data_IF_754176142476
#
_entry.id   IF_754176142476
#
_cell.length_a   1.000
_cell.length_b   1.000
_cell.length_c   1.000
_cell.angle_alpha   90.00
_cell.angle_beta   90.00
_cell.angle_gamma   90.00
#
_symmetry.space_group_name_H-M   'P 1'
#
loop_
_entity.id
_entity.type
_entity.pdbx_description
1 polymer ?
#
# COMPACT_ATOMS: atom_id res chain seq x y z
N UNK A 1 17.84 -16.99 -37.30
CA UNK A 1 17.97 -18.06 -37.17
C UNK A 1 18.15 -17.88 -35.61
N UNK A 2 17.29 -18.41 -34.61
CA UNK A 2 17.39 -18.76 -33.59
C UNK A 2 18.23 -19.81 -33.49
N UNK A 3 19.44 -20.30 -32.63
CA UNK A 3 20.41 -21.58 -32.17
C UNK A 3 19.46 -22.18 -31.37
N UNK A 4 19.29 -23.27 -31.80
CA UNK A 4 19.16 -24.47 -30.89
C UNK A 4 19.85 -25.30 -30.24
N UNK A 5 19.90 -24.95 -28.98
CA UNK A 5 21.04 -25.65 -28.08
C UNK A 5 20.79 -26.89 -28.10
N UNK A 6 21.63 -28.05 -27.09
CA UNK A 6 21.06 -29.12 -26.54
C UNK A 6 19.89 -29.35 -25.85
N UNK A 7 19.05 -30.42 -26.15
CA UNK A 7 17.97 -30.90 -25.04
C UNK A 7 18.24 -30.73 -23.85
N UNK A 8 19.72 -30.86 -23.09
CA UNK A 8 19.79 -30.49 -21.71
C UNK A 8 20.30 -29.23 -21.14
N UNK A 9 20.63 -28.98 -22.18
CA UNK A 9 21.00 -26.66 -22.19
C UNK A 9 19.70 -26.64 -22.28
N UNK A 10 18.75 -27.22 -22.83
CA UNK A 10 17.35 -26.24 -22.80
C UNK A 10 16.56 -26.63 -21.34
N UNK A 11 16.57 -27.89 -21.20
CA UNK A 11 15.95 -28.31 -19.94
C UNK A 11 16.84 -27.38 -19.02
N UNK A 12 17.50 -27.60 -18.44
CA UNK A 12 18.69 -26.95 -17.58
C UNK A 12 18.08 -25.13 -17.77
N UNK A 13 18.06 -24.46 -18.59
CA UNK A 13 17.60 -23.05 -18.95
C UNK A 13 16.13 -22.72 -18.21
N UNK A 14 15.15 -23.77 -19.30
CA UNK A 14 13.58 -23.67 -18.62
C UNK A 14 13.53 -23.95 -17.20
N UNK A 15 14.55 -24.93 -16.24
CA UNK A 15 14.63 -25.00 -14.64
C UNK A 15 15.04 -23.80 -14.01
N UNK A 16 15.84 -23.20 -14.29
CA UNK A 16 16.34 -21.84 -13.97
C UNK A 16 15.23 -20.26 -13.87
N UNK A 17 15.13 -20.15 -15.23
CA UNK A 17 13.82 -19.40 -15.74
C UNK A 17 12.19 -19.57 -15.15
N UNK A 18 12.18 -20.65 -14.97
CA UNK A 18 10.83 -21.16 -14.17
C UNK A 18 11.01 -21.07 -12.40
N UNK A 19 12.45 -21.27 -12.21
CA UNK A 19 12.29 -21.32 -10.49
C UNK A 19 12.61 -19.23 -10.44
N UNK A 20 12.79 -18.63 -11.62
CA UNK A 20 13.13 -17.10 -11.31
C UNK A 20 11.00 -16.45 -11.70
N UNK A 21 10.81 -17.13 -12.31
CA UNK A 21 9.13 -16.77 -12.85
C UNK A 21 8.16 -17.06 -11.33
N UNK A 22 8.65 -18.22 -10.96
CA UNK A 22 8.28 -19.19 -9.65
C UNK A 22 8.12 -17.64 -8.63
N UNK A 23 9.13 -17.44 -8.24
CA UNK A 23 9.65 -16.71 -7.07
C UNK A 23 9.11 -14.98 -7.68
N UNK A 24 8.83 -14.92 -8.48
CA UNK A 24 8.47 -13.49 -8.98
C UNK A 24 6.68 -13.90 -8.78
N UNK A 25 5.79 -14.60 -8.92
CA UNK A 25 4.79 -14.99 -8.81
C UNK A 25 4.29 -15.07 -7.12
N UNK A 26 4.91 -15.85 -6.51
CA UNK A 26 4.73 -15.39 -5.01
C UNK A 26 5.20 -14.35 -4.27
N UNK A 27 6.03 -13.77 -4.71
CA UNK A 27 6.35 -12.62 -3.86
C UNK A 27 5.04 -11.72 -4.77
N UNK A 28 4.44 -11.56 -6.05
CA UNK A 28 3.20 -11.37 -6.15
C UNK A 28 2.17 -11.17 -5.41
N UNK A 29 1.95 -12.55 -4.94
CA UNK A 29 0.96 -12.96 -4.10
C UNK A 29 0.91 -12.35 -2.74
N UNK A 30 2.48 -12.59 -2.07
CA UNK A 30 2.65 -11.85 -0.97
C UNK A 30 2.10 -10.52 -0.72
N UNK A 31 2.51 -9.51 -1.86
CA UNK A 31 1.84 -8.18 -1.85
C UNK A 31 0.90 -8.18 -1.95
N UNK A 32 -0.50 -8.89 -2.60
CA UNK A 32 -1.38 -8.77 -2.57
C UNK A 32 -2.21 -9.18 -1.06
N UNK A 33 -1.61 -9.99 -0.29
CA UNK A 33 -2.04 -10.91 0.80
C UNK A 33 -1.63 -9.51 2.00
N UNK A 34 -0.24 -8.84 1.64
CA UNK A 34 -0.37 -7.92 2.44
C UNK A 34 -0.55 -6.60 2.23
N UNK A 35 -1.48 -6.52 1.35
CA UNK A 35 -2.62 -5.31 1.52
C UNK A 35 -3.78 -5.71 1.42
N UNK A 36 -4.76 -6.88 1.16
CA UNK A 36 -5.67 -6.79 1.74
C UNK A 36 -5.74 -7.46 3.28
N UNK A 37 -4.63 -7.29 3.87
CA UNK A 37 -4.46 -7.68 5.44
C UNK A 37 -4.89 -6.05 5.99
N UNK A 38 -3.70 -4.90 5.25
CA UNK A 38 -3.78 -3.64 5.45
C UNK A 38 -5.35 -3.31 5.26
N UNK A 39 -5.63 -3.34 4.18
CA UNK A 39 -7.35 -3.14 3.90
C UNK A 39 -7.80 -3.69 4.85
N UNK A 40 -8.20 -5.08 5.53
CA UNK A 40 -9.37 -5.21 6.29
C UNK A 40 -8.93 -4.72 7.42
N UNK A 41 -7.75 -4.40 7.86
CA UNK A 41 -7.72 -3.04 9.08
C UNK A 41 -8.20 -2.27 9.30
N UNK A 42 -7.80 -1.27 7.78
CA UNK A 42 -8.51 -0.13 7.84
C UNK A 42 -10.15 -0.37 7.86
N UNK A 43 -10.82 -1.28 6.94
CA UNK A 43 -11.70 -0.99 7.26
C UNK A 43 -12.34 -1.45 8.09
N UNK A 44 -12.05 -2.49 8.99
CA UNK A 44 -12.13 -2.29 10.46
C UNK A 44 -12.33 -1.59 11.57
N UNK A 45 -10.97 -0.83 11.27
CA UNK A 45 -11.04 0.54 12.63
C UNK A 45 -11.64 1.71 12.06
N UNK A 46 -11.81 2.45 10.58
CA UNK A 46 -11.97 3.08 10.43
C UNK A 46 -13.26 3.84 9.50
N UNK A 47 -13.78 2.52 9.02
CA UNK A 47 -14.91 2.25 8.19
C UNK A 47 -16.20 1.73 8.44
N UNK A 48 -15.98 0.17 9.22
CA UNK A 48 -17.33 -0.69 10.47
C UNK A 48 -16.87 -0.10 11.57
N UNK A 49 -15.82 0.51 11.92
CA UNK A 49 -15.39 1.10 13.45
C UNK A 49 -16.19 -0.48 14.48
N UNK A 50 -15.23 -1.23 14.39
CA UNK A 50 -15.68 -2.80 14.74
C UNK A 50 -15.09 -2.97 16.53
N UNK A 51 -13.83 -2.22 16.49
CA UNK A 51 -13.48 -1.95 17.92
C UNK A 51 -14.75 -1.37 18.96
N UNK A 52 -14.99 0.02 18.38
CA UNK A 52 -16.06 0.56 18.98
C UNK A 52 -17.33 -0.11 19.20
N UNK A 53 -17.83 -0.65 18.39
CA UNK A 53 -19.20 -1.37 18.06
C UNK A 53 -19.15 -2.38 18.93
N UNK A 54 -17.62 -3.27 19.25
CA UNK A 54 -17.54 -4.17 19.84
C UNK A 54 -17.62 -4.33 21.69
N UNK A 55 -17.38 -3.06 21.84
CA UNK A 55 -17.68 -2.17 23.31
C UNK A 55 -18.95 -2.02 23.55
N UNK A 56 -19.50 -0.90 22.73
CA UNK A 56 -20.93 -0.95 22.85
C UNK A 56 -21.55 -2.01 22.99
N UNK A 57 -21.86 -3.18 22.27
CA UNK A 57 -21.99 -4.20 22.45
C UNK A 57 -22.27 -5.00 23.72
N UNK A 58 -20.60 -5.43 24.60
CA UNK A 58 -20.28 -5.72 25.83
C UNK A 58 -21.31 -5.12 26.80
N UNK A 59 -20.94 -3.40 26.62
CA UNK A 59 -21.80 -2.63 27.34
C UNK A 59 -22.85 -3.02 27.51
N UNK A 60 -23.91 -3.01 26.23
CA UNK A 60 -25.24 -3.33 26.71
C UNK A 60 -25.55 -4.56 26.84
N UNK A 61 -24.46 -5.50 27.13
CA UNK A 61 -24.57 -6.81 27.63
C UNK A 61 -24.32 -7.12 29.12
N UNK A 62 -23.95 -5.77 29.80
CA UNK A 62 -23.84 -5.91 30.82
C UNK A 62 -22.74 -6.48 31.55
N UNK A 63 -21.49 -6.75 30.64
CA UNK A 63 -20.20 -7.24 30.96
C UNK A 63 -19.38 -6.11 31.62
N UNK A 64 -18.56 -6.73 32.61
CA UNK A 64 -17.56 -5.59 33.09
C UNK A 64 -16.85 -5.20 32.44
N UNK A 65 -15.84 -4.32 32.98
CA UNK A 65 -14.68 -3.18 31.82
C UNK A 65 -13.77 -4.30 31.37
N UNK A 66 -13.13 -5.16 32.16
CA UNK A 66 -12.30 -5.68 31.22
C UNK A 66 -12.98 -6.67 30.26
N UNK A 67 -13.79 -7.13 30.46
CA UNK A 67 -14.20 -7.64 29.24
C UNK A 67 -14.73 -7.17 28.19
N UNK A 68 -15.15 -5.56 28.47
CA UNK A 68 -15.47 -4.12 27.02
C UNK A 68 -14.03 -3.78 26.94
N UNK A 69 -13.18 -4.04 27.67
CA UNK A 69 -11.70 -4.34 26.49
C UNK A 69 -11.29 -5.37 26.23
N UNK A 70 -11.62 -6.70 26.47
CA UNK A 70 -11.33 -7.78 25.97
C UNK A 70 -12.30 -7.89 24.58
N UNK A 71 -13.05 -7.27 24.23
CA UNK A 71 -14.47 -7.18 23.07
C UNK A 71 -13.57 -6.16 21.89
N UNK A 72 -13.66 -5.74 22.15
CA UNK A 72 -12.52 -4.59 21.53
C UNK A 72 -10.62 -5.56 20.47
N UNK A 73 -10.22 -6.14 22.34
CA UNK A 73 -9.13 -6.98 21.17
C UNK A 73 -9.40 -7.60 20.85
N UNK A 74 -10.60 -8.40 20.82
CA UNK A 74 -11.12 -9.48 19.72
C UNK A 74 -11.60 -8.90 18.46
N UNK A 75 -11.60 -7.69 18.14
CA UNK A 75 -12.73 -7.23 17.20
C UNK A 75 -11.02 -6.83 16.52
N UNK A 76 -9.95 -6.22 16.96
CA UNK A 76 -8.67 -5.29 16.66
C UNK A 76 -7.94 -6.72 16.14
N UNK A 77 -7.51 -7.72 16.70
CA UNK A 77 -6.36 -8.76 16.67
C UNK A 77 -6.91 -9.77 15.93
N UNK A 78 -8.51 -9.82 15.76
CA UNK A 78 -9.20 -11.28 15.02
C UNK A 78 -9.18 -12.45 16.14
N UNK A 79 -8.60 -12.07 16.75
CA UNK A 79 -8.68 -13.44 17.86
C UNK A 79 -9.84 -13.64 19.07
N UNK A 80 -9.50 -15.08 19.10
CA UNK A 80 -10.43 -15.50 19.98
C UNK A 80 -9.96 -15.80 21.45
N UNK A 81 -10.88 -16.36 22.24
CA UNK A 81 -11.00 -15.88 23.45
C UNK A 81 -9.23 -16.81 23.99
N UNK A 82 -9.49 -18.03 23.76
CA UNK A 82 -8.55 -18.95 24.11
C UNK A 82 -6.93 -18.87 23.06
N UNK A 83 -7.16 -18.18 22.34
CA UNK A 83 -5.85 -17.42 21.93
C UNK A 83 -5.41 -16.33 22.47
N UNK A 84 -6.52 -14.94 22.94
CA UNK A 84 -5.86 -13.87 23.76
C UNK A 84 -5.35 -14.82 25.27
N UNK A 85 -5.86 -15.67 26.09
CA UNK A 85 -5.46 -16.25 27.21
C UNK A 85 -3.87 -16.67 26.82
N UNK A 86 -3.71 -17.76 25.45
CA UNK A 86 -2.04 -18.27 25.22
C UNK A 86 -1.46 -16.85 24.73
N UNK A 87 -1.99 -15.75 24.21
CA UNK A 87 -1.25 -14.67 24.23
C UNK A 87 -0.78 -13.96 25.23
N UNK A 88 -1.86 -13.49 26.21
CA UNK A 88 -1.35 -13.41 27.58
C UNK A 88 -0.41 -14.39 28.52
N UNK A 89 -0.20 -15.22 27.85
CA UNK A 89 0.91 -16.21 28.48
C UNK A 89 1.95 -16.23 28.31
N UNK A 90 2.53 -16.33 26.94
CA UNK A 90 3.28 -16.83 25.58
C UNK A 90 3.89 -15.78 25.25
N UNK A 91 2.92 -14.43 25.47
CA UNK A 91 3.60 -13.13 24.87
C UNK A 91 2.84 -11.75 25.98
N UNK A 92 3.64 -11.47 27.03
CA UNK A 92 2.55 -11.03 27.96
C UNK A 92 2.90 -9.44 26.88
N UNK A 93 4.08 -9.42 26.53
CA UNK A 93 4.23 -7.85 25.81
C UNK A 93 3.57 -7.42 25.09
N UNK A 94 3.18 -8.18 23.63
CA UNK A 94 2.07 -8.06 22.72
C UNK A 94 0.68 -7.92 22.93
N UNK A 95 0.37 -8.81 24.35
CA UNK A 95 -1.23 -8.86 25.18
C UNK A 95 -1.18 -7.31 25.36
N UNK A 96 -0.11 -7.39 26.25
CA UNK A 96 -0.08 -5.55 27.03
C UNK A 96 -0.47 -4.43 26.02
N UNK A 97 0.03 -4.47 24.70
CA UNK A 97 0.35 -3.24 23.36
C UNK A 97 -1.06 -3.44 22.80
N UNK A 98 -1.81 -4.94 23.18
CA UNK A 98 -2.92 -5.03 22.19
C UNK A 98 -4.06 -4.36 22.74
N UNK A 99 -4.02 -5.04 24.32
CA UNK A 99 -5.00 -4.04 25.84
C UNK A 99 -4.98 -2.18 25.51
N UNK A 100 -3.71 -1.80 25.44
CA UNK A 100 -3.68 -1.10 25.33
C UNK A 100 -3.88 -0.11 24.23
N UNK A 101 -4.16 -0.74 22.49
CA UNK A 101 -4.77 -0.08 21.66
C UNK A 101 -5.94 0.09 21.42
N UNK A 102 -7.18 -1.61 22.73
CA UNK A 102 -8.49 -1.49 22.97
C UNK A 102 -8.60 -0.75 23.12
N UNK A 103 -8.06 0.03 24.65
CA UNK A 103 -7.99 1.19 25.53
C UNK A 103 -8.20 2.45 25.04
N UNK A 104 -7.62 2.90 23.55
CA UNK A 104 -7.66 4.04 22.89
C UNK A 104 -9.26 4.38 22.03
N UNK A 105 -9.80 3.14 21.61
CA UNK A 105 -11.31 3.66 21.07
C UNK A 105 -12.22 3.66 22.14
N UNK A 106 -12.97 4.78 21.47
CA UNK A 106 -13.72 5.29 22.50
C UNK A 106 -15.18 4.23 22.87
N UNK A 107 -16.19 4.49 23.40
CA UNK A 107 -17.14 3.15 24.12
C UNK A 107 -18.48 3.88 23.61
N UNK A 108 -18.57 4.76 22.76
CA UNK A 108 -19.70 5.45 22.20
C UNK A 108 -19.91 5.95 20.77
N UNK A 109 -20.66 6.37 20.13
CA UNK A 109 -20.77 7.06 18.75
C UNK A 109 -21.31 8.27 19.12
N UNK A 110 -21.26 9.22 18.36
CA UNK A 110 -21.62 10.07 17.88
C UNK A 110 -22.04 11.05 16.35
N UNK A 111 -23.22 11.79 16.86
CA UNK A 111 -23.63 12.45 15.30
C UNK A 111 -22.56 13.04 14.79
N UNK A 112 -22.76 12.94 13.60
CA UNK A 112 -21.57 13.82 12.33
C UNK A 112 -22.25 14.07 11.19
N UNK A 113 -21.99 14.69 10.40
CA UNK A 113 -22.19 15.18 9.03
C UNK A 113 -21.58 13.82 7.93
N UNK A 114 -21.30 13.24 8.33
CA UNK A 114 -21.22 11.97 7.75
C UNK A 114 -22.23 10.79 7.90
N UNK A 115 -22.71 11.08 8.69
CA UNK A 115 -23.01 9.59 9.94
C UNK A 115 -22.89 9.61 11.14
N UNK A 116 -23.17 8.57 11.73
CA UNK A 116 -22.85 8.23 13.02
C UNK A 116 -20.92 7.97 13.42
N UNK A 117 -20.50 8.53 13.86
CA UNK A 117 -18.79 8.10 13.79
C UNK A 117 -18.30 7.85 15.62
N UNK A 118 -17.00 7.20 16.07
CA UNK A 118 -16.79 7.31 17.32
C UNK A 118 -16.62 8.27 18.22
N UNK A 119 -17.30 8.47 19.11
CA UNK A 119 -17.37 9.70 20.21
C UNK A 119 -15.45 10.16 19.79
N UNK A 120 -15.68 11.18 19.95
CA UNK A 120 -14.24 12.30 20.18
C UNK A 120 -13.19 12.04 18.57
N UNK A 121 -13.89 11.60 17.72
CA UNK A 121 -13.32 11.35 16.21
C UNK A 121 -13.94 12.65 15.37
N UNK A 122 -13.24 13.33 15.14
CA UNK A 122 -13.64 14.61 14.14
C UNK A 122 -13.44 14.46 12.72
N UNK A 123 -14.39 14.83 12.31
CA UNK A 123 -14.76 14.96 10.87
C UNK A 123 -13.49 16.39 10.23
N UNK A 124 -12.94 15.83 8.94
CA UNK A 124 -11.99 17.10 8.30
C UNK A 124 -11.78 16.95 6.73
N UNK A 125 -10.95 17.14 6.47
CA UNK A 125 -10.86 17.02 4.91
C UNK A 125 -9.37 16.61 5.02
N UNK A 126 -8.87 15.77 3.39
CA UNK A 126 -8.22 15.05 2.73
C UNK A 126 -6.68 16.40 2.82
N UNK A 127 -7.05 17.60 2.48
CA UNK A 127 -6.16 18.77 2.22
C UNK A 127 -5.45 19.02 4.02
N UNK A 128 -6.36 18.76 5.29
CA UNK A 128 -5.86 18.45 6.52
C UNK A 128 -4.62 18.01 7.21
N UNK A 129 -5.29 16.71 6.17
CA UNK A 129 -4.39 14.94 7.06
C UNK A 129 -3.02 14.69 5.60
N UNK A 130 -2.92 15.74 4.70
CA UNK A 130 -2.23 15.37 3.70
C UNK A 130 -1.13 17.01 3.42
N UNK A 131 0.11 16.78 3.38
CA UNK A 131 1.13 17.24 2.38
C UNK A 131 1.06 17.54 1.08
N UNK A 132 0.50 18.49 0.44
CA UNK A 132 0.69 18.63 -1.19
C UNK A 132 1.94 18.57 -1.99
N UNK A 133 2.51 18.24 -2.44
CA UNK A 133 3.59 18.35 -3.43
C UNK A 133 3.79 18.68 -4.52
N UNK A 134 2.76 19.28 -4.83
CA UNK A 134 2.49 19.69 -6.68
C UNK A 134 3.58 20.62 -6.87
N UNK A 135 4.12 21.94 -6.52
CA UNK A 135 4.81 23.08 -6.53
C UNK A 135 6.41 22.19 -6.46
N UNK A 136 6.57 21.03 -6.66
CA UNK A 136 8.03 20.76 -6.95
C UNK A 136 8.27 19.96 -8.36
N UNK A 137 7.06 19.57 -8.74
CA UNK A 137 6.37 18.55 -9.98
C UNK A 137 7.07 19.43 -11.42
N UNK A 138 8.17 18.68 -11.82
CA UNK A 138 8.71 19.23 -13.21
C UNK A 138 8.33 18.71 -14.56
N UNK A 139 7.31 19.41 -15.12
CA UNK A 139 7.02 18.43 -16.36
C UNK A 139 7.87 18.36 -17.39
N UNK A 140 8.43 17.11 -18.49
CA UNK A 140 9.76 16.76 -18.90
C UNK A 140 8.93 16.24 -20.49
N UNK A 141 8.98 17.34 -21.51
CA UNK A 141 8.82 17.06 -22.96
C UNK A 141 9.28 15.56 -23.22
N UNK A 142 8.72 15.05 -24.41
CA UNK A 142 9.54 13.72 -24.69
C UNK A 142 10.66 14.16 -25.18
N UNK A 143 11.36 15.05 -25.96
CA UNK A 143 12.79 15.12 -26.24
C UNK A 143 13.22 15.56 -25.20
N UNK A 144 13.52 16.55 -23.85
CA UNK A 144 13.70 16.38 -22.29
C UNK A 144 14.11 14.94 -22.52
N UNK A 145 13.15 14.14 -21.73
CA UNK A 145 13.58 13.10 -21.32
C UNK A 145 14.40 11.90 -22.36
N UNK A 146 14.50 11.96 -23.52
CA UNK A 146 15.27 11.06 -24.42
C UNK A 146 16.87 11.95 -24.30
N UNK A 147 16.48 13.12 -23.88
CA UNK A 147 18.20 13.62 -23.76
C UNK A 147 18.78 13.27 -22.24
N UNK A 148 18.07 12.79 -21.18
CA UNK A 148 18.13 13.04 -19.80
C UNK A 148 17.80 11.33 -19.15
N UNK A 149 18.18 10.54 -20.23
CA UNK A 149 18.02 8.99 -20.01
C UNK A 149 19.24 8.21 -18.98
N UNK A 150 18.39 7.36 -17.88
CA UNK A 150 18.82 7.08 -16.86
C UNK A 150 18.01 6.13 -16.03
N UNK A 151 17.64 5.73 -14.62
CA UNK A 151 17.22 4.65 -14.26
C UNK A 151 16.29 5.31 -13.18
N UNK A 152 15.92 6.80 -13.33
CA UNK A 152 14.85 7.38 -12.10
C UNK A 152 14.11 7.17 -12.91
N UNK A 153 12.53 6.51 -12.45
CA UNK A 153 11.56 6.10 -12.90
C UNK A 153 10.84 7.72 -12.97
N UNK A 154 10.20 7.94 -14.37
CA UNK A 154 9.47 9.19 -14.52
C UNK A 154 8.20 8.87 -14.35
N UNK A 155 7.25 9.33 -13.36
CA UNK A 155 5.69 8.93 -13.24
C UNK A 155 4.98 9.78 -13.96
N UNK A 156 3.96 9.33 -14.73
CA UNK A 156 2.59 10.34 -14.96
C UNK A 156 1.60 9.88 -14.52
N UNK A 157 0.18 10.21 -14.62
CA UNK A 157 -0.91 9.74 -13.91
C UNK A 157 -1.04 8.20 -13.03
N UNK A 158 -1.15 7.31 -14.02
CA UNK A 158 -1.42 5.68 -13.86
C UNK A 158 0.04 5.07 -13.27
N UNK A 159 0.72 5.21 -14.50
CA UNK A 159 2.46 4.66 -14.47
C UNK A 159 3.14 5.13 -14.60
N UNK A 160 4.66 4.60 -14.36
CA UNK A 160 6.28 5.01 -15.17
C UNK A 160 6.43 5.16 -16.50
N UNK A 161 6.28 6.37 -17.11
CA UNK A 161 6.34 6.97 -18.95
C UNK A 161 7.37 6.70 -19.06
N UNK A 162 8.75 7.24 -18.36
CA UNK A 162 10.42 6.90 -18.66
C UNK A 162 10.99 6.32 -17.78
N UNK A 163 12.17 6.37 -17.97
CA UNK A 163 13.67 6.52 -17.06
C UNK A 163 14.16 7.88 -17.00
N UNK A 164 14.54 8.61 -15.89
CA UNK A 164 15.08 9.70 -16.07
C UNK A 164 17.01 9.59 -15.42
N UNK A 165 17.91 10.40 -15.75
CA UNK A 165 19.39 10.34 -14.82
C UNK A 165 19.07 10.94 -13.67
N UNK A 166 18.39 12.09 -13.32
CA UNK A 166 17.77 13.08 -12.20
C UNK A 166 16.59 12.71 -11.28
N UNK A 167 16.60 12.87 -10.24
CA UNK A 167 15.59 12.96 -9.30
C UNK A 167 14.71 14.08 -8.64
N UNK A 168 13.68 14.57 -8.59
CA UNK A 168 13.25 15.43 -8.04
C UNK A 168 12.71 15.19 -6.37
N UNK A 169 11.80 14.24 -6.27
CA UNK A 169 11.40 13.41 -4.75
C UNK A 169 12.46 12.19 -4.53
N UNK A 170 12.45 11.98 -3.23
CA UNK A 170 13.29 10.95 -2.29
C UNK A 170 12.38 10.60 -1.21
N UNK A 171 11.39 9.62 -1.35
CA UNK A 171 10.92 9.20 -0.04
C UNK A 171 9.84 8.37 -0.01
N UNK A 172 8.38 8.24 0.55
CA UNK A 172 7.73 7.98 0.39
C UNK A 172 6.31 8.53 -0.03
N UNK A 173 5.63 8.56 -1.09
CA UNK A 173 4.39 8.87 -1.88
C UNK A 173 3.43 8.73 -2.55
N UNK A 174 2.23 8.78 -2.23
CA UNK A 174 1.43 8.67 -2.52
C UNK A 174 0.50 9.57 -4.06
N UNK A 175 0.58 9.22 -5.19
CA UNK A 175 0.30 9.54 -6.46
C UNK A 175 -0.66 9.44 -6.31
N UNK A 176 -1.58 10.70 -6.86
CA UNK A 176 -3.14 10.49 -7.33
C UNK A 176 -3.43 11.22 -8.25
N UNK A 177 -3.90 10.27 -9.17
CA UNK A 177 -4.23 11.14 -11.00
C UNK A 177 -5.25 12.61 -11.17
N UNK A 178 -4.03 13.37 -11.06
CA UNK A 178 -4.85 14.89 -11.53
C UNK A 178 -5.89 15.11 -12.72
N UNK A 179 -5.27 14.51 -13.93
CA UNK A 179 -5.94 14.58 -15.30
C UNK A 179 -5.95 13.56 -16.36
N UNK A 180 -7.15 13.04 -16.89
CA UNK A 180 -7.25 12.48 -17.78
C UNK A 180 -7.75 11.18 -17.14
N UNK A 181 -6.61 10.27 -16.61
CA UNK A 181 -6.90 8.90 -15.91
C UNK A 181 -6.88 9.50 -14.68
N UNK A 182 -8.02 10.20 -14.11
CA UNK A 182 -8.51 10.36 -12.82
C UNK A 182 -9.24 9.17 -12.40
N UNK A 183 -10.42 8.77 -12.79
CA UNK A 183 -11.33 7.43 -11.96
C UNK A 183 -11.36 6.00 -13.06
N UNK A 184 -11.04 4.98 -12.28
CA UNK A 184 -11.26 3.64 -12.36
C UNK A 184 -12.94 3.53 -12.38
N UNK A 185 -13.32 2.36 -13.18
CA UNK A 185 -14.66 1.77 -13.43
C UNK A 185 -15.74 2.07 -12.35
N UNK A 186 -15.18 1.61 -11.09
CA UNK A 186 -15.58 1.58 -9.84
C UNK A 186 -15.91 2.99 -8.84
N UNK A 187 -15.29 4.31 -9.81
CA UNK A 187 -15.72 5.65 -9.20
C UNK A 187 -14.53 5.65 -7.93
N UNK A 188 -13.33 4.81 -8.08
CA UNK A 188 -11.95 4.75 -7.12
C UNK A 188 -10.86 5.78 -7.91
N UNK A 189 -10.15 6.43 -6.95
CA UNK A 189 -8.94 7.32 -8.02
C UNK A 189 -8.22 6.38 -8.40
N UNK A 190 -7.43 6.53 -9.62
CA UNK A 190 -6.41 6.20 -9.96
C UNK A 190 -4.76 6.70 -8.63
N UNK A 191 -4.59 5.65 -8.22
CA UNK A 191 -3.70 5.92 -7.59
C UNK A 191 -2.45 4.69 -7.46
N UNK A 192 -1.22 5.80 -7.19
CA UNK A 192 0.12 5.10 -7.11
C UNK A 192 1.16 5.36 -6.05
N UNK A 193 1.31 4.09 -5.18
CA UNK A 193 2.33 4.63 -4.21
C UNK A 193 3.26 3.99 -4.41
N UNK A 194 4.26 5.10 -4.03
CA UNK A 194 5.66 5.51 -4.74
C UNK A 194 6.69 4.91 -3.49
N UNK A 195 7.95 4.97 -3.25
CA UNK A 195 8.97 5.53 -2.60
C UNK A 195 10.59 5.86 -3.26
N UNK A 196 11.51 6.17 -2.58
CA UNK A 196 12.81 6.61 -3.32
C UNK A 196 13.00 7.31 -4.06
N UNK A 197 14.07 7.28 -5.03
CA UNK A 197 14.44 8.74 -5.95
C UNK A 197 13.21 8.50 -7.05
N UNK A 198 12.45 9.27 -7.64
CA UNK A 198 11.52 9.41 -8.34
C UNK A 198 11.44 11.18 -9.18
N UNK A 199 11.02 10.96 -10.35
CA UNK A 199 10.48 12.04 -10.97
C UNK A 199 9.11 12.25 -11.36
N UNK A 200 8.27 13.80 -11.02
CA UNK A 200 6.81 13.02 -11.12
C UNK A 200 6.28 14.16 -12.18
N UNK A 201 5.29 13.77 -13.11
CA UNK A 201 4.69 14.80 -14.09
C UNK A 201 3.32 15.85 -13.34
N UNK A 202 3.39 16.60 -14.16
CA UNK A 202 1.88 17.40 -13.41
C UNK A 202 0.64 16.77 -13.75
N UNK A 203 0.35 15.60 -13.99
CA UNK A 203 -0.69 14.91 -14.45
C UNK A 203 -1.11 14.20 -13.21
N UNK A 204 -0.48 13.90 -12.34
CA UNK A 204 -0.47 12.94 -10.66
C UNK A 204 0.21 14.21 -9.47
N UNK A 205 -1.02 14.13 -8.34
CA UNK A 205 -0.71 14.79 -7.40
C UNK A 205 -0.20 14.15 -6.54
N UNK A 206 1.19 14.34 -5.69
CA UNK A 206 2.00 14.65 -4.55
C UNK A 206 1.61 14.43 -3.77
N UNK A 207 1.19 13.49 -2.77
CA UNK A 207 0.45 13.74 -1.50
C UNK A 207 2.04 12.67 -0.33
N UNK A 208 2.11 13.17 0.37
CA UNK A 208 2.70 12.56 1.91
C UNK A 208 1.17 12.79 2.90
N UNK A 209 1.19 11.87 4.04
CA UNK A 209 0.67 11.83 5.13
C UNK A 209 0.85 12.82 6.22
N UNK A 210 0.24 14.01 6.97
CA UNK A 210 0.54 14.55 8.02
C UNK A 210 -0.20 14.67 9.02
N UNK A 211 -0.36 15.61 10.07
CA UNK A 211 -1.12 15.85 11.10
C UNK A 211 -1.43 14.41 12.23
N UNK A 212 -0.53 13.63 12.12
CA UNK A 212 -0.30 12.38 12.53
C UNK A 212 -1.14 11.35 11.61
N UNK A 213 -1.55 11.29 10.29
CA UNK A 213 -1.63 10.40 9.66
C UNK A 213 -0.51 10.33 8.32
N UNK A 214 -0.53 8.75 8.31
CA UNK A 214 0.69 8.41 7.44
C UNK A 214 0.46 8.08 5.83
N UNK A 215 1.05 7.98 5.14
CA UNK A 215 0.49 7.85 3.44
C UNK A 215 0.01 6.70 3.41
N UNK A 216 0.61 5.45 4.03
CA UNK A 216 -0.30 4.45 3.81
C UNK A 216 -2.03 4.68 4.39
N UNK A 217 -1.74 5.51 5.23
CA UNK A 217 -3.41 5.43 5.84
C UNK A 217 -3.94 6.23 4.85
N UNK A 218 -3.16 7.17 4.05
CA UNK A 218 -4.19 8.17 3.07
C UNK A 218 -4.03 6.91 1.73
N UNK A 219 -3.27 6.36 1.39
CA UNK A 219 -3.49 5.16 0.81
C UNK A 219 -4.82 4.61 0.79
N UNK A 220 -4.99 4.04 1.70
CA UNK A 220 -5.98 2.95 2.05
C UNK A 220 -7.21 3.70 2.03
N UNK A 221 -7.62 4.84 2.82
CA UNK A 221 -8.10 5.75 2.33
C UNK A 221 -8.93 5.99 1.22
N UNK A 222 -7.95 6.03 0.07
CA UNK A 222 -8.06 7.11 -1.05
C UNK A 222 -8.16 5.69 -1.63
N UNK A 223 -8.02 4.63 -1.57
CA UNK A 223 -8.66 3.64 -2.28
C UNK A 223 -10.14 3.20 -2.04
N UNK A 224 -10.87 3.23 -0.89
CA UNK A 224 -11.51 3.11 -0.35
C UNK A 224 -13.12 4.19 -0.85
N UNK A 225 -12.51 5.16 -1.42
CA UNK A 225 -12.88 6.60 -1.68
C UNK A 225 -14.10 6.31 -2.92
N UNK A 226 -15.01 6.45 -3.18
CA UNK A 226 -15.65 7.26 -4.40
C UNK A 226 -15.73 8.62 -4.77
N UNK A 227 -14.76 8.98 -5.63
CA UNK A 227 -14.72 10.14 -5.91
C UNK A 227 -15.17 10.91 -7.03
N UNK A 228 -16.09 10.47 -7.61
CA UNK A 228 -17.29 11.02 -9.23
C UNK A 228 -17.72 12.41 -8.55
N UNK A 229 -18.11 12.14 -7.52
CA UNK A 229 -18.60 13.65 -6.76
C UNK A 229 -17.41 15.20 -7.45
N UNK A 230 -15.95 14.71 -6.80
CA UNK A 230 -15.35 15.70 -6.85
C UNK A 230 -14.37 15.82 -8.41
N UNK A 231 -14.59 15.51 -9.26
CA UNK A 231 -13.98 14.77 -10.45
C UNK A 231 -14.73 15.95 -11.31
N UNK A 232 -13.89 16.51 -12.35
CA UNK A 232 -14.31 17.78 -13.08
C UNK A 232 -14.39 17.50 -14.32
N UNK A 233 -15.18 17.66 -15.16
CA UNK A 233 -14.51 17.83 -16.70
C UNK A 233 -15.49 16.79 -17.73
N UNK A 234 -16.22 17.30 -18.88
CA UNK A 234 -16.63 16.23 -19.46
C UNK A 234 -16.10 15.02 -20.56
N UNK A 235 -15.10 15.92 -21.09
CA UNK A 235 -14.56 15.01 -22.13
C UNK A 235 -13.11 14.83 -21.97
N UNK A 236 -12.49 15.36 -20.81
CA UNK A 236 -11.11 15.48 -19.97
C UNK A 236 -10.89 15.78 -18.61
N UNK A 237 -11.54 14.27 -17.77
CA UNK A 237 -11.71 14.31 -16.99
C UNK A 237 -10.31 14.82 -15.70
N UNK A 238 -10.80 15.30 -14.37
CA UNK A 238 -9.98 16.51 -13.90
C UNK A 238 -10.00 16.11 -12.28
N UNK A 239 -8.97 16.04 -11.03
CA UNK A 239 -9.48 16.13 -9.91
C UNK A 239 -8.75 17.24 -9.66
N UNK A 240 -8.72 18.54 -9.49
CA UNK A 240 -8.29 19.27 -9.28
C UNK A 240 -7.88 19.87 -7.33
N UNK A 241 -6.80 20.29 -7.02
CA UNK A 241 -6.10 20.26 -5.36
C UNK A 241 -7.20 20.34 -4.74
N UNK A 242 -8.30 21.90 -5.32
CA UNK A 242 -9.75 22.04 -4.38
C UNK A 242 -10.31 20.74 -4.05
N UNK A 243 -10.67 20.55 -5.23
CA UNK A 243 -11.87 19.30 -4.83
C UNK A 243 -11.05 17.82 -3.87
N UNK A 244 -9.78 17.70 -4.67
CA UNK A 244 -9.13 16.63 -3.60
C UNK A 244 -8.89 17.20 -2.71
N UNK A 245 -8.55 18.41 -1.88
CA UNK A 245 -8.35 18.68 -0.57
C UNK A 245 -10.09 18.89 0.05
N UNK A 246 -10.85 19.07 -0.55
CA UNK A 246 -12.25 18.76 0.04
C UNK A 246 -12.88 17.39 0.50
N UNK A 247 -12.15 16.16 -0.47
CA UNK A 247 -12.47 15.10 0.41
C UNK A 247 -12.87 14.81 1.98
N UNK A 248 -14.09 14.37 1.97
CA UNK A 248 -14.16 14.15 3.95
C UNK A 248 -13.45 13.06 4.05
N UNK A 249 -12.98 13.84 5.33
CA UNK A 249 -12.13 12.82 5.89
C UNK A 249 -12.25 12.42 7.65
N UNK A 250 -12.46 11.41 7.86
CA UNK A 250 -13.13 10.94 10.10
C UNK A 250 -11.39 10.56 10.63
N UNK A 251 -10.71 11.67 11.28
CA UNK A 251 -9.78 11.95 12.16
C UNK A 251 -9.63 11.06 13.34
N UNK A 252 -9.48 10.24 13.40
CA UNK A 252 -9.43 9.09 14.93
C UNK A 252 -8.57 9.99 16.08
N UNK A 253 -7.42 11.05 15.93
CA UNK A 253 -7.15 11.42 16.54
C UNK A 253 -5.35 10.60 16.49
N UNK A 254 -4.47 11.71 17.19
CA UNK A 254 -3.05 11.14 16.81
C UNK A 254 -2.95 9.51 17.49
N UNK A 255 -3.52 9.39 18.75
CA UNK A 255 -3.07 8.15 19.22
C UNK A 255 -3.53 6.91 18.77
N UNK A 256 -4.86 6.88 18.24
CA UNK A 256 -5.20 5.70 17.30
C UNK A 256 -4.49 5.51 15.85
N UNK A 257 -4.47 6.71 15.21
CA UNK A 257 -3.68 6.94 14.05
C UNK A 257 -1.85 6.59 14.25
N UNK A 258 -1.40 6.55 15.11
CA UNK A 258 -0.15 5.98 15.54
C UNK A 258 -0.42 4.53 16.01
N UNK A 259 -1.32 3.95 16.78
CA UNK A 259 -1.77 2.33 16.92
C UNK A 259 -2.04 2.01 15.23
N UNK A 260 -2.88 2.83 14.39
CA UNK A 260 -2.35 2.32 13.34
C UNK A 260 -1.47 2.11 12.44
N UNK A 261 -0.64 3.18 12.51
CA UNK A 261 0.60 2.53 11.57
C UNK A 261 1.39 1.65 11.83
N UNK A 262 1.38 1.49 13.07
CA UNK A 262 2.21 0.67 13.92
C UNK A 262 1.97 -0.77 13.73
N UNK A 263 0.12 -0.87 13.25
CA UNK A 263 -0.48 -2.33 12.67
C UNK A 263 -0.12 -2.38 11.34
N UNK A 264 -0.07 -1.48 10.80
CA UNK A 264 0.37 -2.04 8.94
C UNK A 264 1.44 -1.46 8.84
N UNK A 265 2.67 -1.08 9.71
CA UNK A 265 4.68 -0.83 9.18
C UNK A 265 5.05 -1.61 8.67
N UNK A 266 4.95 -3.00 9.30
CA UNK A 266 5.39 -3.72 8.58
C UNK A 266 5.21 -4.99 8.10
N UNK A 267 3.77 -4.62 7.41
CA UNK A 267 3.12 -4.97 6.36
C UNK A 267 3.67 -4.19 4.77
N UNK A 268 3.78 -3.14 4.88
CA UNK A 268 4.20 -2.20 4.15
C UNK A 268 5.81 -2.15 3.83
N UNK A 269 6.64 -2.33 5.11
CA UNK A 269 8.01 -2.41 4.92
C UNK A 269 8.21 -3.82 4.17
N UNK A 270 7.61 -4.81 4.32
CA UNK A 270 7.78 -6.14 3.61
C UNK A 270 6.76 -6.09 1.98
N UNK A 271 5.95 -5.46 1.86
CA UNK A 271 5.62 -4.94 0.48
C UNK A 271 6.71 -4.60 -0.29
N UNK A 272 7.05 -3.43 0.28
CA UNK A 272 8.17 -2.62 -0.50
C UNK A 272 9.49 -3.36 -0.87
N UNK A 273 10.20 -4.47 0.20
CA UNK A 273 11.68 -4.88 0.11
C UNK A 273 11.05 -6.19 -1.38
N UNK A 274 9.48 -6.96 -0.93
CA UNK A 274 9.61 -7.95 -1.86
C UNK A 274 9.37 -6.74 -2.99
N UNK A 275 8.30 -6.14 -3.75
CA UNK A 275 8.24 -5.60 -4.67
C UNK A 275 9.46 -4.98 -5.43
N UNK A 276 10.55 -4.97 -4.69
CA UNK A 276 12.31 -4.43 -5.10
C UNK A 276 12.64 -5.98 -5.61
N UNK A 277 12.43 -7.28 -4.78
CA UNK A 277 12.80 -8.17 -4.71
C UNK A 277 12.37 -8.16 -6.31
N UNK A 278 10.89 -7.97 -6.83
CA UNK A 278 10.09 -8.51 -7.66
C UNK A 278 10.86 -7.68 -9.15
N UNK A 279 11.55 -6.75 -8.80
CA UNK A 279 11.78 -5.98 -10.26
C UNK A 279 13.39 -6.18 -10.20
N UNK A 280 14.26 -6.76 -9.30
CA UNK A 280 15.29 -7.20 -9.55
C UNK A 280 15.59 -8.43 -10.03
N UNK A 281 14.65 -9.53 -9.71
CA UNK A 281 14.16 -10.99 -10.20
C UNK A 281 13.74 -10.76 -11.52
N UNK A 282 12.97 -10.21 -12.40
CA UNK A 282 12.67 -9.59 -13.66
C UNK A 282 13.70 -8.74 -14.32
N UNK A 283 14.64 -8.67 -13.78
CA UNK A 283 15.80 -7.58 -14.56
C UNK A 283 16.84 -8.84 -14.54
N UNK A 284 16.63 -9.98 -13.81
CA UNK A 284 17.78 -10.89 -13.79
C UNK A 284 17.16 -11.92 -14.52
N UNK A 285 16.49 -12.21 -14.87
CA UNK A 285 15.10 -13.27 -15.57
C UNK A 285 15.42 -12.55 -16.94
N UNK A 286 15.63 -11.53 -17.38
CA UNK A 286 15.60 -10.72 -19.04
C UNK A 286 16.72 -10.52 -19.05
N UNK A 287 17.96 -10.37 -18.68
CA UNK A 287 18.88 -10.33 -19.05
C UNK A 287 19.64 -11.47 -19.03
N UNK A 288 19.38 -13.12 -18.22
CA UNK A 288 19.51 -13.98 -18.70
C UNK A 288 19.50 -15.13 -19.55
N UNK A 289 17.73 -14.78 -19.86
CA UNK A 289 17.35 -15.38 -20.50
C UNK A 289 18.01 -15.16 -22.08
N UNK A 290 18.65 -14.27 -22.76
CA UNK A 290 19.18 -14.13 -24.34
C UNK A 290 20.53 -14.93 -23.49
N UNK A 291 21.47 -14.24 -22.80
CA UNK A 291 22.74 -14.81 -22.66
C UNK A 291 22.46 -16.40 -22.69
N UNK A 292 21.68 -17.15 -21.83
CA UNK A 292 21.82 -18.79 -21.52
C UNK A 292 21.34 -19.21 -23.37
N UNK A 293 20.35 -18.66 -23.26
CA UNK A 293 19.90 -19.22 -24.81
C UNK A 293 21.39 -18.88 -26.00
N UNK A 294 22.29 -17.82 -25.67
CA UNK A 294 22.79 -17.64 -27.04
C UNK A 294 24.52 -18.67 -26.61
N UNK A 295 23.90 -19.32 -25.50
CA UNK A 295 25.73 -19.77 -24.97
C UNK A 295 26.61 -19.01 -24.56
N UNK A 296 26.92 -17.72 -24.36
CA UNK A 296 27.52 -17.03 -23.60
C UNK A 296 27.63 -17.44 -21.93
N UNK A 297 26.79 -17.94 -21.59
CA UNK A 297 27.06 -18.60 -20.24
C UNK A 297 26.86 -20.01 -20.09
N UNK A 298 28.37 -20.67 -19.73
CA UNK A 298 28.03 -21.94 -20.29
C UNK A 298 27.83 -22.19 -18.42
N UNK A 299 26.41 -23.32 -18.55
CA UNK A 299 26.18 -23.65 -17.17
C UNK A 299 26.97 -24.95 -17.16
N UNK A 300 27.94 -25.38 -15.89
CA UNK A 300 28.44 -26.11 -15.28
C UNK A 300 27.41 -27.43 -15.22
N UNK A 301 27.38 -28.56 -15.97
CA UNK A 301 27.20 -29.72 -16.07
C UNK A 301 27.53 -30.21 -15.09
N UNK A 302 26.97 -30.37 -13.21
CA UNK A 302 27.32 -31.60 -12.64
C UNK A 302 26.89 -33.00 -13.19
N UNK A 303 27.78 -34.07 -13.94
CA UNK A 303 27.63 -34.83 -14.10
C UNK A 303 27.07 -35.68 -12.70
N UNK A 304 26.03 -36.07 -12.74
CA UNK A 304 25.73 -37.29 -11.19
C UNK A 304 26.46 -38.59 -11.82
N UNK A 305 27.61 -38.52 -11.18
CA UNK A 305 28.09 -40.05 -11.61
C UNK A 305 27.57 -41.19 -11.20
N UNK A 306 26.92 -41.93 -11.81
CA UNK A 306 26.58 -42.83 -11.53
C UNK A 306 27.24 -44.00 -10.61
N UNK A 307 27.34 -44.14 -9.61
CA UNK A 307 27.57 -44.61 -8.92
C UNK A 307 26.42 -45.69 -7.80
#
# INVERSE_FOLDING_TARGET
>A
MIPCPEKRIQDKVVEIILSLDYKIHINRQINQTLEAMAQAIFKSWFVDFEPVKAKIAAIEAGEDAEDVICAAMRAISGKTDDELDKLQDEQPKHYAQLKTTAELFPSAMQDSELGEVPEGWEVSNLGEVSTCFDKSRIPLSKRQREQKQGLIPYYGATTVVDYVDEYIFDGTYLLVGEDGSVLKDDGSPFIQYIWGKSWVNNHAHVLQGSNGVFTEHLMLFMQSQNITAYVTGAVQLKLNQKNMNSIPFINAGKPINDAFYVSIALLYEFKRNTEEEIKELSNLRDTLLPKLLSGELEMKTTNKAES
#
